data_IF_192069698102
#
_entry.id   IF_192069698102
#
_cell.length_a   1.000
_cell.length_b   1.000
_cell.length_c   1.000
_cell.angle_alpha   90.00
_cell.angle_beta   90.00
_cell.angle_gamma   90.00
#
_symmetry.space_group_name_H-M   'P 1'
#
loop_
_entity.id
_entity.type
_entity.pdbx_description
1 polymer ?
#
# COMPACT_ATOMS: atom_id res chain seq x y z
N UNK A 1 30.48 47.39 -49.58
CA UNK A 1 31.03 49.06 -48.81
C UNK A 1 29.46 49.56 -48.38
N UNK A 2 29.16 49.72 -47.01
CA UNK A 2 28.15 50.11 -46.80
C UNK A 2 27.46 51.59 -47.35
N UNK A 3 26.03 51.67 -47.74
CA UNK A 3 25.09 53.34 -48.05
C UNK A 3 23.84 52.93 -48.99
N UNK A 4 23.16 52.99 -48.38
CA UNK A 4 21.92 53.74 -48.40
C UNK A 4 20.91 54.20 -49.27
N UNK A 5 19.91 53.82 -49.38
CA UNK A 5 18.92 54.96 -49.89
C UNK A 5 17.85 54.40 -51.17
N UNK A 6 16.82 55.12 -51.22
CA UNK A 6 15.51 55.74 -51.58
C UNK A 6 14.23 54.93 -52.21
N UNK A 7 13.05 55.07 -52.18
CA UNK A 7 12.51 55.94 -52.15
C UNK A 7 10.67 55.88 -51.76
N UNK A 8 10.41 56.93 -51.03
CA UNK A 8 9.28 58.05 -51.61
C UNK A 8 8.13 57.76 -52.30
N UNK A 9 7.00 58.42 -52.26
CA UNK A 9 5.87 59.23 -51.27
C UNK A 9 4.75 59.01 -52.05
N UNK A 10 3.89 60.15 -50.63
CA UNK A 10 3.75 61.01 -51.40
C UNK A 10 2.06 61.58 -50.41
N UNK A 11 2.43 62.31 -49.72
CA UNK A 11 0.40 63.44 -49.63
C UNK A 11 -0.43 62.85 -48.89
N UNK A 12 -1.33 63.39 -48.13
CA UNK A 12 -1.00 64.83 -48.00
C UNK A 12 -1.32 65.25 -46.41
N UNK A 13 -1.76 66.65 -46.11
CA UNK A 13 -1.88 67.15 -44.79
C UNK A 13 -3.74 67.71 -45.26
N UNK A 14 -4.07 67.47 -44.10
CA UNK A 14 -5.82 68.30 -43.91
C UNK A 14 -5.62 67.84 -42.04
N UNK A 15 -5.51 69.16 -40.99
CA UNK A 15 -6.08 69.30 -39.61
C UNK A 15 -7.15 70.21 -40.11
N UNK A 16 -7.74 70.59 -39.09
CA UNK A 16 -7.93 70.49 -37.77
C UNK A 16 -9.41 70.06 -37.75
N UNK A 17 -9.90 69.72 -36.35
CA UNK A 17 -11.08 69.51 -35.79
C UNK A 17 -11.31 68.91 -34.19
N UNK A 18 -10.92 69.02 -33.52
CA UNK A 18 -10.91 68.64 -31.67
C UNK A 18 -12.78 68.28 -31.98
N UNK A 19 -13.26 66.90 -31.73
CA UNK A 19 -14.08 66.68 -30.79
C UNK A 19 -14.08 65.79 -30.30
N UNK A 20 -14.16 65.45 -29.17
CA UNK A 20 -14.41 64.71 -28.06
C UNK A 20 -15.23 63.36 -27.86
N UNK A 21 -14.58 61.81 -27.91
CA UNK A 21 -15.60 60.73 -27.79
C UNK A 21 -13.86 60.00 -26.77
N UNK A 22 -14.77 60.08 -25.56
CA UNK A 22 -13.97 59.02 -24.65
C UNK A 22 -14.20 57.72 -24.57
N UNK A 23 -12.95 56.87 -25.13
CA UNK A 23 -13.04 55.56 -24.80
C UNK A 23 -13.76 54.88 -23.83
N UNK A 24 -14.72 54.17 -23.58
CA UNK A 24 -15.07 53.02 -22.58
C UNK A 24 -14.17 52.14 -22.15
N UNK A 25 -13.67 52.67 -20.80
CA UNK A 25 -13.20 52.07 -20.25
C UNK A 25 -13.96 50.59 -20.11
N UNK A 26 -14.01 49.31 -20.76
CA UNK A 26 -14.21 48.32 -20.33
C UNK A 26 -13.82 47.51 -19.06
N UNK A 27 -14.14 47.99 -17.64
CA UNK A 27 -13.43 47.42 -16.66
C UNK A 27 -13.94 45.83 -16.72
N UNK A 28 -13.14 44.66 -17.19
CA UNK A 28 -13.26 43.26 -16.92
C UNK A 28 -13.10 43.15 -15.37
N UNK A 29 -14.36 43.11 -14.93
CA UNK A 29 -14.60 42.45 -13.59
C UNK A 29 -13.73 41.11 -14.00
N UNK A 30 -12.59 40.73 -13.38
CA UNK A 30 -11.87 39.27 -13.23
C UNK A 30 -13.02 38.87 -11.74
N UNK A 31 -13.95 38.47 -11.67
CA UNK A 31 -14.76 37.79 -11.22
C UNK A 31 -13.70 36.79 -10.45
N UNK A 32 -12.86 36.71 -9.64
CA UNK A 32 -11.78 35.63 -9.11
C UNK A 32 -12.83 34.48 -8.52
N UNK A 33 -12.46 33.62 -9.68
CA UNK A 33 -12.47 31.99 -9.60
C UNK A 33 -11.61 31.75 -8.87
N UNK A 34 -11.59 31.42 -7.44
CA UNK A 34 -10.78 30.81 -6.64
C UNK A 34 -10.84 29.26 -7.86
N UNK A 35 -9.52 29.10 -7.96
CA UNK A 35 -8.94 28.11 -8.46
C UNK A 35 -9.13 26.93 -7.30
N UNK A 36 -10.67 25.98 -7.31
CA UNK A 36 -10.66 25.05 -6.31
C UNK A 36 -9.72 23.95 -6.65
N UNK A 37 -8.60 24.34 -6.39
CA UNK A 37 -7.60 22.77 -6.38
C UNK A 37 -8.43 21.69 -6.22
N UNK A 38 -8.59 21.06 -6.97
CA UNK A 38 -9.47 19.71 -6.89
C UNK A 38 -9.07 18.84 -6.00
N UNK A 39 -9.70 18.96 -4.58
CA UNK A 39 -9.04 18.21 -3.34
C UNK A 39 -9.52 16.66 -3.07
N UNK A 40 -8.44 16.00 -2.98
CA UNK A 40 -8.95 15.05 -3.11
C UNK A 40 -9.67 14.28 -2.39
N UNK A 41 -11.08 13.29 -3.08
CA UNK A 41 -12.03 12.77 -2.23
C UNK A 41 -12.26 12.44 -0.91
N UNK A 42 -10.68 11.81 -0.77
CA UNK A 42 -10.50 11.49 0.96
C UNK A 42 -10.63 12.58 1.66
N UNK A 43 -10.38 13.95 1.30
CA UNK A 43 -10.05 14.69 2.27
C UNK A 43 -11.49 15.51 2.16
N UNK A 44 -12.21 14.66 2.38
CA UNK A 44 -13.66 15.88 2.92
C UNK A 44 -14.36 14.62 3.58
N UNK A 45 -15.58 15.30 4.27
CA UNK A 45 -16.37 14.13 4.90
C UNK A 45 -17.15 13.26 3.50
N UNK A 46 -17.62 11.88 3.83
CA UNK A 46 -17.17 11.31 5.08
C UNK A 46 -16.11 10.86 5.97
N UNK A 47 -14.92 10.80 4.70
CA UNK A 47 -14.06 10.34 5.20
C UNK A 47 -12.96 10.83 5.81
N UNK A 48 -12.64 12.46 5.47
CA UNK A 48 -12.06 13.77 6.05
C UNK A 48 -10.75 13.04 6.69
N UNK A 49 -9.86 12.44 6.01
CA UNK A 49 -8.40 11.74 6.22
C UNK A 49 -7.64 12.50 6.99
N UNK A 50 -7.46 13.72 6.64
CA UNK A 50 -6.14 14.73 7.36
C UNK A 50 -6.90 15.24 8.77
N UNK A 51 -8.08 15.31 9.13
CA UNK A 51 -8.63 16.02 10.59
C UNK A 51 -9.30 14.74 11.23
N UNK A 52 -9.64 13.31 10.42
CA UNK A 52 -9.67 12.81 11.57
C UNK A 52 -8.92 12.06 12.47
N UNK A 53 -9.72 11.67 13.36
CA UNK A 53 -9.29 10.78 14.69
C UNK A 53 -8.87 9.59 14.50
N UNK A 54 -7.35 8.52 14.43
CA UNK A 54 -7.27 7.54 14.51
C UNK A 54 -6.73 7.05 15.99
N UNK A 55 -7.09 5.38 15.59
CA UNK A 55 -6.72 4.62 16.70
C UNK A 55 -6.09 3.11 16.38
N UNK A 56 -5.36 3.31 15.52
CA UNK A 56 -4.27 2.63 15.06
C UNK A 56 -3.22 2.15 16.04
N UNK A 57 -1.67 1.41 15.83
CA UNK A 57 -1.04 0.86 16.90
C UNK A 57 0.00 1.65 17.23
N UNK A 58 0.04 2.88 16.01
CA UNK A 58 1.01 3.92 16.22
C UNK A 58 0.40 4.73 17.36
N UNK A 59 -0.99 5.33 17.29
CA UNK A 59 -1.65 6.42 17.72
C UNK A 59 -2.17 5.86 18.91
N UNK A 60 -2.10 3.76 19.28
CA UNK A 60 -1.90 3.94 20.57
C UNK A 60 -0.65 3.74 21.21
N UNK A 61 0.45 3.49 20.26
CA UNK A 61 1.88 4.06 21.37
C UNK A 61 2.34 5.31 21.81
N UNK A 62 1.69 6.07 20.68
CA UNK A 62 2.26 7.46 21.27
C UNK A 62 1.50 7.84 22.43
N UNK A 63 -0.38 7.15 22.30
CA UNK A 63 -0.97 7.70 23.80
C UNK A 63 -0.52 7.22 25.32
N UNK A 64 0.40 5.71 25.25
CA UNK A 64 0.70 5.11 26.14
C UNK A 64 2.73 6.07 26.29
N UNK A 65 2.92 6.69 25.63
CA UNK A 65 4.18 7.31 25.76
C UNK A 65 3.53 8.89 26.73
N UNK A 66 2.81 9.43 26.36
CA UNK A 66 2.44 10.50 26.90
C UNK A 66 1.76 10.41 28.06
N UNK A 67 1.09 9.17 28.59
CA UNK A 67 0.38 8.57 29.97
C UNK A 67 1.93 7.95 30.39
N UNK A 68 2.95 8.50 30.04
CA UNK A 68 4.18 7.41 30.80
C UNK A 68 3.88 5.81 31.04
N UNK A 69 3.10 5.24 30.67
CA UNK A 69 3.10 4.04 30.57
C UNK A 69 3.99 3.10 29.87
N UNK A 70 4.96 3.66 28.94
CA UNK A 70 6.27 3.08 28.68
C UNK A 70 7.27 4.24 28.24
N UNK A 71 8.06 3.83 27.83
CA UNK A 71 9.72 4.67 27.13
C UNK A 71 10.15 4.03 26.44
N UNK A 72 10.16 4.98 25.22
CA UNK A 72 11.44 4.19 24.25
C UNK A 72 13.36 4.46 24.70
N UNK A 73 13.42 3.14 24.78
CA UNK A 73 15.04 3.60 24.93
C UNK A 73 15.60 4.19 23.63
N UNK A 74 17.04 4.52 23.68
CA UNK A 74 17.34 5.04 22.65
C UNK A 74 18.69 4.70 22.38
N UNK A 75 19.09 3.80 21.18
CA UNK A 75 20.18 2.68 20.97
C UNK A 75 21.13 3.66 20.35
N UNK A 76 22.42 3.75 20.53
CA UNK A 76 23.67 4.56 19.86
C UNK A 76 23.30 4.23 18.86
N UNK A 77 23.32 3.03 17.98
CA UNK A 77 23.38 2.78 16.85
C UNK A 77 22.19 2.87 15.86
N UNK A 78 21.38 2.43 16.14
CA UNK A 78 19.88 2.54 15.89
C UNK A 78 18.69 3.61 16.33
N UNK A 79 18.91 4.12 17.05
CA UNK A 79 18.07 5.27 17.40
C UNK A 79 16.75 4.34 18.43
N UNK A 80 15.70 5.01 18.37
CA UNK A 80 14.89 4.78 18.90
C UNK A 80 14.30 2.89 18.10
N UNK A 81 14.68 2.53 16.78
CA UNK A 81 14.18 1.37 15.90
C UNK A 81 14.28 0.00 17.00
N UNK A 82 15.17 -0.14 17.59
CA UNK A 82 14.80 -1.60 18.62
C UNK A 82 13.84 -1.63 19.75
N UNK A 83 13.81 -0.31 20.45
CA UNK A 83 12.56 -0.16 21.17
C UNK A 83 11.06 -0.01 20.36
N UNK A 84 11.01 0.62 19.16
CA UNK A 84 9.77 0.87 18.41
C UNK A 84 9.13 -0.28 17.93
N UNK A 85 10.03 -1.14 17.38
CA UNK A 85 10.21 -2.94 16.77
C UNK A 85 9.24 -3.87 18.13
N UNK A 86 9.87 -3.27 19.48
CA UNK A 86 9.71 -4.31 20.55
C UNK A 86 7.76 -3.38 20.67
N UNK A 87 7.86 -2.40 20.84
CA UNK A 87 6.27 -1.91 21.66
C UNK A 87 5.30 -2.04 20.25
N UNK A 88 6.03 -2.03 19.35
CA UNK A 88 4.87 -2.33 18.42
C UNK A 88 5.14 -3.91 17.45
N UNK A 89 5.22 -4.51 18.26
CA UNK A 89 5.69 -6.46 17.86
C UNK A 89 5.90 -6.53 16.28
N UNK A 90 7.02 -5.97 16.04
CA UNK A 90 7.08 -5.75 14.40
C UNK A 90 8.47 -6.81 14.54
N UNK A 91 8.10 -8.10 13.97
CA UNK A 91 9.65 -8.72 14.07
C UNK A 91 10.94 -8.60 13.22
N UNK A 92 12.04 -8.38 13.96
CA UNK A 92 13.09 -8.61 12.88
C UNK A 92 13.32 -9.09 11.59
N UNK A 93 12.81 -10.53 11.93
CA UNK A 93 13.08 -11.41 10.86
C UNK A 93 11.66 -10.69 9.45
N UNK A 94 11.00 -9.72 9.86
CA UNK A 94 10.51 -9.35 8.96
C UNK A 94 11.28 -8.29 7.79
N UNK A 95 12.59 -7.83 8.35
CA UNK A 95 13.48 -7.15 7.54
C UNK A 95 13.74 -7.51 6.18
N UNK A 96 13.12 -6.24 5.59
CA UNK A 96 13.37 -5.87 4.07
C UNK A 96 14.76 -4.71 3.41
N UNK A 97 15.16 -5.10 2.47
CA UNK A 97 16.62 -4.01 2.30
C UNK A 97 16.47 -3.61 0.95
N UNK A 98 16.47 -2.34 0.47
CA UNK A 98 16.05 -1.53 -0.19
C UNK A 98 16.74 -0.63 -0.59
N UNK A 99 17.35 -0.52 -1.80
CA UNK A 99 18.64 -0.10 -2.47
C UNK A 99 18.12 0.92 -3.43
N UNK A 100 17.08 0.85 -3.72
CA UNK A 100 16.59 1.97 -5.01
C UNK A 100 16.08 3.35 -4.35
N UNK A 101 16.13 4.03 -4.82
CA UNK A 101 16.06 5.57 -4.06
C UNK A 101 14.55 6.27 -4.87
N UNK A 102 13.45 5.43 -3.75
CA UNK A 102 12.16 5.52 -3.89
C UNK A 102 11.36 5.97 -2.87
N UNK A 103 12.37 6.39 -2.05
CA UNK A 103 11.82 6.92 -0.18
C UNK A 103 11.75 8.46 0.01
N UNK A 104 11.47 9.02 0.70
CA UNK A 104 11.43 10.08 1.45
C UNK A 104 13.14 10.78 1.63
N UNK A 105 13.41 10.00 2.04
CA UNK A 105 15.25 9.76 2.68
C UNK A 105 16.10 9.23 1.47
N UNK A 106 15.75 9.59 0.37
CA UNK A 106 16.75 9.36 -0.88
C UNK A 106 17.88 9.08 -1.06
N UNK A 107 18.43 10.62 -0.21
CA UNK A 107 19.79 11.11 -0.07
C UNK A 107 20.41 10.12 0.68
N UNK A 108 19.77 8.95 2.06
CA UNK A 108 20.20 8.39 2.58
C UNK A 108 20.58 6.93 2.12
N UNK A 109 19.63 6.72 0.96
CA UNK A 109 20.32 5.11 0.33
C UNK A 109 20.98 5.09 -0.64
N UNK A 110 21.23 3.98 -0.36
CA UNK A 110 22.30 3.51 -1.79
C UNK A 110 22.16 1.79 -2.05
N UNK A 111 22.81 0.92 -3.39
CA UNK A 111 23.48 -0.16 -2.79
C UNK A 111 24.71 -0.35 -2.16
N UNK A 112 24.85 0.72 -1.40
CA UNK A 112 26.01 -0.19 -0.11
C UNK A 112 25.36 0.46 0.90
N UNK A 113 24.14 0.55 1.27
CA UNK A 113 23.75 1.77 2.38
C UNK A 113 22.18 1.39 2.01
N UNK A 114 21.55 0.20 1.98
CA UNK A 114 20.10 0.19 1.73
C UNK A 114 19.47 0.51 2.80
N UNK A 115 18.42 1.08 2.52
CA UNK A 115 16.83 1.17 3.72
C UNK A 115 16.37 0.12 3.91
N UNK A 116 16.00 -0.13 5.29
CA UNK A 116 15.61 -1.54 5.89
C UNK A 116 14.07 -0.90 5.99
N UNK A 117 13.51 -1.97 5.97
CA UNK A 117 11.81 -1.85 6.01
C UNK A 117 11.52 -3.28 6.97
N UNK A 118 10.82 -3.06 8.09
CA UNK A 118 10.51 -4.00 9.02
C UNK A 118 8.67 -4.22 8.84
N UNK A 119 8.42 -5.20 9.20
CA UNK A 119 6.28 -5.17 8.97
C UNK A 119 6.07 -6.02 9.55
N UNK A 120 5.04 -5.83 10.61
CA UNK A 120 3.79 -7.40 10.96
C UNK A 120 2.79 -6.75 10.48
N UNK A 121 1.47 -7.54 11.22
CA UNK A 121 0.06 -7.09 10.09
C UNK A 121 -0.23 -6.16 9.86
N UNK A 122 0.10 -4.73 10.50
CA UNK A 122 -0.57 -3.70 10.59
C UNK A 122 0.35 -2.55 10.66
N UNK A 123 1.49 -2.91 10.75
CA UNK A 123 2.85 -1.66 10.86
C UNK A 123 3.79 -2.06 10.01
N UNK A 124 4.20 -1.01 9.32
CA UNK A 124 5.63 -0.62 8.29
C UNK A 124 6.15 0.22 8.84
N UNK A 125 7.59 -0.14 9.09
CA UNK A 125 9.08 0.46 9.87
C UNK A 125 9.74 0.64 9.13
N UNK A 126 10.36 1.92 8.25
CA UNK A 126 11.19 2.39 7.03
C UNK A 126 12.36 3.10 8.12
N UNK A 127 13.73 2.60 7.95
CA UNK A 127 14.95 2.56 8.84
C UNK A 127 16.29 3.42 7.49
N UNK A 128 16.59 4.30 7.40
CA UNK A 128 17.67 4.58 7.03
C UNK A 128 19.02 4.90 8.18
N UNK A 129 19.89 4.27 7.66
CA UNK A 129 21.26 4.23 8.40
C UNK A 129 21.65 5.90 8.92
N UNK A 130 21.85 6.42 10.03
CA UNK A 130 22.39 7.45 9.45
C UNK A 130 20.48 8.84 8.98
N UNK A 131 19.89 8.35 9.24
CA UNK A 131 18.27 9.09 9.01
C UNK A 131 18.39 10.06 9.58
N UNK A 132 17.39 10.60 10.10
CA UNK A 132 17.00 11.98 10.52
C UNK A 132 15.63 11.46 11.23
N UNK A 133 14.74 10.18 10.53
CA UNK A 133 13.72 9.84 10.92
C UNK A 133 13.43 8.38 10.99
N UNK A 134 12.55 7.62 11.94
CA UNK A 134 11.96 6.72 11.47
C UNK A 134 10.98 6.70 10.32
N UNK A 135 10.80 6.52 9.34
CA UNK A 135 9.60 6.42 8.82
C UNK A 135 8.02 5.51 9.10
N UNK A 136 7.33 5.26 9.53
CA UNK A 136 6.57 4.49 10.27
C UNK A 136 4.70 4.71 9.44
N UNK A 137 4.03 3.63 8.99
CA UNK A 137 2.97 3.40 8.56
C UNK A 137 2.35 2.37 9.36
N UNK A 138 0.82 2.71 9.42
CA UNK A 138 -0.05 1.83 10.67
C UNK A 138 -1.35 1.51 9.70
N UNK A 139 -1.89 0.55 9.67
CA UNK A 139 -3.39 0.59 9.19
C UNK A 139 -4.52 1.00 10.10
N UNK A 140 -5.04 2.08 10.13
CA UNK A 140 -6.42 2.17 10.76
C UNK A 140 -7.35 1.83 10.29
N UNK A 141 -8.04 1.48 11.04
CA UNK A 141 -9.54 0.67 10.81
C UNK A 141 -10.05 1.67 10.19
N UNK A 142 -10.31 2.74 10.11
CA UNK A 142 -11.57 3.30 9.06
C UNK A 142 -10.96 4.40 8.41
N UNK A 143 -9.47 4.59 8.53
CA UNK A 143 -8.54 5.49 8.01
C UNK A 143 -7.70 4.67 7.06
N UNK A 144 -7.51 3.51 6.89
CA UNK A 144 -6.68 3.08 6.07
C UNK A 144 -5.54 3.24 6.80
N UNK A 145 -4.35 3.31 5.45
CA UNK A 145 -2.82 3.48 5.73
C UNK A 145 -3.15 4.64 6.60
N UNK A 146 -2.13 5.10 7.55
CA UNK A 146 -1.69 5.95 8.07
C UNK A 146 -0.48 6.38 8.11
N UNK A 147 0.20 7.65 8.35
CA UNK A 147 1.95 7.90 8.26
C UNK A 147 2.27 8.16 9.11
N UNK A 148 3.57 8.08 9.69
CA UNK A 148 4.04 9.20 11.14
C UNK A 148 5.91 8.68 10.63
N UNK A 149 6.11 10.28 11.58
CA UNK A 149 7.41 9.74 11.65
C UNK A 149 8.17 9.79 13.16
N UNK A 150 9.31 9.47 13.16
CA UNK A 150 9.76 9.35 14.47
C UNK A 150 11.56 9.98 14.69
N UNK A 151 11.83 11.08 15.25
CA UNK A 151 13.12 11.85 15.46
C UNK A 151 14.62 10.57 15.64
N UNK A 152 15.10 10.72 15.15
CA UNK A 152 16.06 9.77 15.74
C UNK A 152 17.10 10.11 16.84
N UNK A 153 16.62 11.68 17.45
CA UNK A 153 17.45 12.00 18.49
C UNK A 153 17.07 12.03 19.85
N UNK A 154 17.91 11.93 20.57
CA UNK A 154 17.62 11.48 21.91
C UNK A 154 17.19 12.52 22.81
N UNK A 155 15.79 12.54 22.94
CA UNK A 155 15.10 13.19 23.89
C UNK A 155 14.31 12.35 24.92
N UNK A 156 14.00 12.96 26.03
CA UNK A 156 13.13 12.44 27.25
C UNK A 156 11.42 11.90 26.61
N UNK A 157 11.11 12.66 25.92
CA UNK A 157 9.61 12.26 25.16
C UNK A 157 10.01 12.19 23.80
N UNK A 158 10.37 11.13 23.10
CA UNK A 158 10.27 11.10 21.80
C UNK A 158 8.78 10.73 21.17
N UNK A 159 8.39 11.59 20.14
CA UNK A 159 7.41 11.69 19.69
C UNK A 159 7.01 11.23 18.03
N UNK A 160 5.83 10.08 17.77
CA UNK A 160 5.37 9.58 16.77
C UNK A 160 4.46 11.06 15.94
N UNK A 161 4.95 11.38 15.07
CA UNK A 161 4.17 12.87 14.67
C UNK A 161 3.49 12.32 13.27
N UNK A 162 2.26 12.20 13.12
CA UNK A 162 1.29 12.10 11.69
C UNK A 162 1.58 12.95 10.98
N UNK A 163 2.41 12.56 10.02
CA UNK A 163 2.61 13.49 8.33
C UNK A 163 0.85 13.74 7.89
N UNK A 164 1.10 15.17 7.81
CA UNK A 164 -0.37 15.40 6.94
C UNK A 164 0.50 16.20 4.89
N UNK A 165 0.53 14.75 4.64
CA UNK A 165 0.64 15.45 3.38
C UNK A 165 1.91 14.77 2.16
N UNK A 166 2.79 14.87 3.01
CA UNK A 166 4.14 14.80 2.10
C UNK A 166 4.37 12.91 1.73
N UNK A 167 3.85 12.29 2.43
CA UNK A 167 3.91 10.64 2.41
C UNK A 167 2.63 10.88 1.63
N UNK A 168 1.65 11.16 1.45
CA UNK A 168 0.20 10.94 0.46
C UNK A 168 0.99 11.62 -1.11
N UNK A 169 1.81 12.23 -1.33
CA UNK A 169 2.14 12.73 -2.49
C UNK A 169 2.70 11.40 -2.90
N UNK A 170 2.96 10.37 -2.59
CA UNK A 170 3.56 9.21 -3.54
C UNK A 170 2.44 7.87 -2.37
N UNK A 171 1.50 7.96 -1.92
CA UNK A 171 1.08 7.06 -0.99
C UNK A 171 -0.43 7.31 -1.17
N UNK A 172 -0.78 7.85 -2.09
CA UNK A 172 -2.19 8.33 -2.61
C UNK A 172 -2.45 8.65 -3.64
N UNK A 173 -2.31 7.75 -4.68
CA UNK A 173 -2.39 7.21 -6.12
C UNK A 173 -3.19 5.93 -6.64
N UNK A 174 -3.06 6.12 -7.77
CA UNK A 174 -3.79 4.65 -9.00
C UNK A 174 -2.80 3.61 -8.17
N UNK A 175 -1.93 3.34 -7.91
CA UNK A 175 -0.84 2.66 -7.53
C UNK A 175 -1.32 1.83 -5.83
N UNK A 176 -2.28 2.71 -5.38
CA UNK A 176 -2.70 2.80 -4.16
C UNK A 176 -4.12 2.38 -4.15
N UNK A 177 -4.68 2.13 -5.37
CA UNK A 177 -6.48 1.72 -5.55
C UNK A 177 -6.73 3.24 -5.06
N UNK A 178 -6.38 4.53 -5.65
CA UNK A 178 -6.46 5.89 -4.88
C UNK A 178 -7.24 5.99 -3.73
N UNK A 179 -6.81 5.60 -2.70
CA UNK A 179 -6.64 5.59 -0.82
C UNK A 179 -5.30 6.35 -0.67
N UNK A 180 -4.96 6.60 0.23
CA UNK A 180 -3.99 6.66 1.12
C UNK A 180 -3.59 4.99 1.85
N UNK A 181 -2.41 4.75 1.09
CA UNK A 181 -2.29 3.31 1.06
C UNK A 181 -0.85 2.46 0.88
N UNK A 182 -0.53 1.59 1.03
CA UNK A 182 0.87 0.91 0.56
C UNK A 182 1.34 0.33 -0.71
N UNK A 183 2.59 0.55 -1.03
CA UNK A 183 3.12 -0.09 -2.37
C UNK A 183 4.48 -0.61 -2.14
N UNK A 184 4.57 -1.53 -2.64
CA UNK A 184 5.81 -2.44 -2.93
C UNK A 184 6.17 -1.98 -4.43
N UNK A 185 7.25 -1.57 -4.91
CA UNK A 185 7.65 -1.27 -6.20
C UNK A 185 8.92 -1.57 -6.54
N UNK A 186 8.94 -2.15 -7.75
CA UNK A 186 10.05 -3.05 -8.45
C UNK A 186 10.19 -1.93 -9.66
N UNK A 187 11.45 -1.88 -9.34
CA UNK A 187 12.58 -0.84 -10.33
C UNK A 187 13.67 -1.55 -11.24
N UNK A 188 14.15 -0.71 -12.39
CA UNK A 188 15.29 -1.10 -12.75
C UNK A 188 16.18 -0.13 -12.33
N UNK A 189 16.87 -0.21 -11.44
CA UNK A 189 17.96 0.27 -10.41
C UNK A 189 18.72 0.63 -11.00
N UNK A 190 19.93 1.94 -11.20
CA UNK A 190 21.49 1.97 -11.66
C UNK A 190 22.06 1.43 -10.52
N UNK A 191 23.67 1.76 -10.89
CA UNK A 191 24.74 2.10 -10.05
C UNK A 191 24.76 2.48 -9.09
N UNK A 192 23.56 3.73 -9.14
CA UNK A 192 23.52 4.58 -7.98
C UNK A 192 21.90 4.50 -7.42
N UNK A 193 21.66 3.28 -7.38
CA UNK A 193 19.97 3.26 -6.83
C UNK A 193 19.05 3.96 -7.36
N UNK A 194 19.71 4.79 -8.55
CA UNK A 194 17.84 6.01 -8.89
C UNK A 194 17.54 4.82 -10.14
N UNK A 195 15.97 4.94 -9.99
CA UNK A 195 15.54 4.21 -10.93
C UNK A 195 15.62 5.20 -12.25
N UNK A 196 15.74 4.16 -13.50
CA UNK A 196 15.42 4.40 -14.89
C UNK A 196 14.39 4.10 -15.16
N UNK A 197 13.34 5.17 -14.98
CA UNK A 197 12.05 5.52 -15.06
C UNK A 197 11.83 5.31 -16.80
N UNK A 198 12.24 4.88 -17.68
CA UNK A 198 12.35 5.38 -19.68
C UNK A 198 12.38 3.45 -19.40
N UNK A 199 12.71 2.53 -18.63
CA UNK A 199 12.81 1.42 -18.53
C UNK A 199 11.47 0.29 -17.99
N UNK A 200 10.48 1.21 -17.43
CA UNK A 200 9.21 1.10 -17.07
C UNK A 200 9.28 0.53 -15.35
N UNK A 201 8.45 0.69 -14.77
CA UNK A 201 7.97 0.15 -13.29
C UNK A 201 7.11 -0.21 -12.63
N UNK A 202 7.08 -1.09 -12.01
CA UNK A 202 5.85 -2.46 -11.37
C UNK A 202 5.63 -2.11 -10.53
N UNK A 203 4.39 -1.74 -9.70
CA UNK A 203 3.59 -2.09 -8.51
C UNK A 203 3.65 -3.85 -8.28
N UNK A 204 4.29 -4.43 -7.47
CA UNK A 204 4.95 -5.67 -6.90
C UNK A 204 3.57 -5.98 -5.95
N UNK A 205 2.98 -7.30 -6.03
CA UNK A 205 1.88 -8.04 -5.70
C UNK A 205 1.54 -9.51 -5.80
N UNK A 206 0.79 -10.39 -5.23
CA UNK A 206 0.74 -11.66 -5.38
C UNK A 206 0.42 -11.88 -6.95
N UNK A 207 -0.12 -11.13 -7.67
CA UNK A 207 -0.52 -11.35 -8.95
C UNK A 207 0.51 -11.27 -9.83
N UNK A 208 2.10 -10.49 -9.54
CA UNK A 208 2.90 -10.24 -10.52
C UNK A 208 3.65 -11.35 -11.00
N UNK A 209 3.94 -11.54 -11.91
CA UNK A 209 5.24 -11.72 -12.34
C UNK A 209 6.30 -12.21 -11.98
N UNK A 210 6.69 -13.14 -11.73
CA UNK A 210 8.17 -13.66 -10.43
C UNK A 210 9.28 -12.74 -11.20
N UNK A 211 9.29 -12.70 -12.60
CA UNK A 211 10.22 -11.71 -13.69
C UNK A 211 10.32 -10.21 -13.36
N UNK A 212 9.20 -10.15 -12.93
CA UNK A 212 8.69 -8.31 -13.08
C UNK A 212 9.48 -7.88 -11.00
N UNK A 213 9.91 -9.09 -10.30
CA UNK A 213 9.54 -8.61 -8.93
C UNK A 213 10.85 -8.13 -8.53
N UNK A 214 10.81 -7.17 -7.05
CA UNK A 214 12.28 -7.16 -6.76
C UNK A 214 12.95 -5.90 -7.10
N UNK A 215 13.13 -5.42 -8.39
CA UNK A 215 14.01 -4.60 -8.58
C UNK A 215 14.32 -3.18 -7.74
N UNK A 216 15.49 -2.89 -7.33
CA UNK A 216 15.95 -2.19 -6.42
C UNK A 216 15.53 -2.70 -4.96
N UNK A 217 15.42 -4.03 -5.03
CA UNK A 217 15.86 -4.30 -3.78
C UNK A 217 16.81 -5.52 -3.28
N UNK A 218 17.33 -5.65 -2.37
CA UNK A 218 18.43 -7.30 -1.83
C UNK A 218 17.28 -7.71 -1.56
N UNK A 219 17.16 -9.60 -2.13
CA UNK A 219 16.35 -10.63 -1.68
C UNK A 219 17.52 -11.73 -1.39
N UNK A 220 16.76 -12.45 0.15
CA UNK A 220 17.89 -13.77 0.41
C UNK A 220 17.02 -14.46 0.47
N UNK A 221 17.32 -15.84 -0.50
CA UNK A 221 16.31 -17.20 -0.34
C UNK A 221 16.88 -17.68 -1.64
N UNK A 222 16.13 -19.43 -1.88
CA UNK A 222 16.07 -19.49 -3.16
C UNK A 222 14.93 -19.65 -3.80
N UNK A 223 14.88 -19.83 -4.99
CA UNK A 223 13.33 -19.92 -5.64
C UNK A 223 13.91 -20.84 -6.86
N UNK A 224 14.60 -21.88 -7.06
CA UNK A 224 15.55 -22.68 -7.95
C UNK A 224 15.59 -21.85 -9.65
N UNK A 225 14.60 -22.26 -10.55
CA UNK A 225 15.01 -21.81 -12.08
C UNK A 225 14.04 -20.39 -12.39
N UNK A 226 13.28 -20.33 -11.37
CA UNK A 226 12.22 -18.75 -11.27
C UNK A 226 13.25 -17.64 -11.50
N UNK A 227 13.04 -16.59 -11.98
CA UNK A 227 13.83 -15.37 -12.03
C UNK A 227 13.41 -14.28 -11.89
N UNK A 228 13.76 -13.29 -10.86
CA UNK A 228 13.42 -11.84 -10.54
C UNK A 228 14.48 -10.80 -10.52
N UNK A 229 14.31 -9.56 -10.60
CA UNK A 229 14.92 -8.26 -10.68
C UNK A 229 15.52 -8.09 -9.42
N UNK A 230 15.49 -8.43 -8.12
CA UNK A 230 16.45 -8.47 -6.99
C UNK A 230 18.07 -8.81 -7.12
N UNK A 231 18.38 -8.04 -6.13
CA UNK A 231 20.25 -8.18 -6.05
C UNK A 231 21.13 -7.78 -7.25
N UNK A 232 20.14 -7.26 -8.26
CA UNK A 232 20.96 -6.72 -9.60
C UNK A 232 20.96 -5.62 -9.96
N UNK A 233 21.99 -4.97 -10.24
CA UNK A 233 21.59 -3.21 -10.69
C UNK A 233 21.58 -3.37 -12.60
N UNK A 234 21.23 -2.51 -13.07
CA UNK A 234 20.59 -2.39 -14.24
C UNK A 234 21.72 -1.16 -14.84
N UNK A 235 22.39 -2.03 -16.00
CA UNK A 235 23.48 -0.89 -16.63
C UNK A 235 23.03 -0.70 -17.98
N UNK A 236 22.24 -1.42 -18.33
CA UNK A 236 21.62 -1.39 -19.72
C UNK A 236 20.05 -1.10 -19.53
N UNK A 237 19.07 -1.28 -20.09
CA UNK A 237 17.54 -0.92 -20.15
C UNK A 237 16.81 -2.46 -20.13
N UNK A 238 15.63 -2.67 -19.59
CA UNK A 238 14.61 -3.57 -19.48
C UNK A 238 14.80 -4.60 -20.55
N UNK A 239 15.33 -4.33 -21.65
CA UNK A 239 15.64 -5.52 -22.79
C UNK A 239 16.56 -6.45 -22.81
N UNK A 240 17.96 -5.64 -22.39
CA UNK A 240 19.16 -6.10 -22.12
C UNK A 240 19.68 -6.41 -20.25
N UNK A 241 18.36 -6.69 -19.52
CA UNK A 241 18.56 -6.59 -18.16
C UNK A 241 18.77 -8.31 -17.96
N UNK A 242 19.87 -9.06 -17.53
CA UNK A 242 19.97 -9.73 -17.06
C UNK A 242 19.36 -10.02 -15.59
N UNK A 243 19.28 -11.25 -15.12
CA UNK A 243 18.47 -11.42 -14.05
C UNK A 243 19.22 -13.22 -13.50
N UNK A 244 20.05 -13.53 -13.72
CA UNK A 244 20.81 -14.69 -13.41
C UNK A 244 21.69 -14.44 -11.76
N UNK A 245 22.00 -13.01 -12.14
CA UNK A 245 23.49 -12.51 -11.41
C UNK A 245 22.93 -12.88 -9.82
N UNK A 246 21.56 -12.24 -9.62
CA UNK A 246 20.86 -12.18 -8.43
C UNK A 246 20.08 -12.88 -7.63
N UNK A 247 19.96 -14.15 -8.57
CA UNK A 247 19.44 -15.25 -7.90
C UNK A 247 19.77 -16.36 -7.11
N UNK A 248 19.05 -16.71 -5.98
CA UNK A 248 18.90 -17.56 -5.38
C UNK A 248 20.29 -17.12 -4.13
N UNK A 249 20.72 -16.30 -4.17
CA UNK A 249 21.50 -15.36 -3.14
C UNK A 249 21.31 -15.66 -1.30
N UNK A 250 21.82 -16.24 -0.69
CA UNK A 250 21.28 -16.76 0.73
C UNK A 250 22.70 -15.39 1.89
N UNK A 251 23.28 -15.08 1.35
CA UNK A 251 24.07 -13.93 1.89
C UNK A 251 24.02 -12.35 1.05
N UNK A 252 24.34 -11.53 1.99
CA UNK A 252 24.57 -10.24 1.49
C UNK A 252 25.75 -9.46 1.98
N UNK A 253 26.53 -9.74 2.44
CA UNK A 253 27.65 -9.42 2.58
C UNK A 253 28.94 -9.16 1.42
N UNK A 254 28.47 -9.72 0.71
CA UNK A 254 29.03 -9.20 -0.87
C UNK A 254 28.71 -7.86 -1.53
N UNK A 255 27.77 -7.39 -1.07
CA UNK A 255 26.84 -6.14 -1.70
C UNK A 255 27.26 -4.70 -0.76
N UNK A 256 27.16 -4.94 0.56
CA UNK A 256 27.26 -4.19 2.18
C UNK A 256 27.50 -5.02 3.12
N UNK A 257 27.90 -3.91 3.69
CA UNK A 257 28.29 -4.55 5.75
C UNK A 257 26.99 -4.89 6.44
N UNK A 258 26.72 -6.15 6.17
CA UNK A 258 25.31 -6.08 6.82
C UNK A 258 25.33 -6.27 8.73
N UNK A 259 26.38 -6.01 9.22
CA UNK A 259 26.20 -5.65 10.48
C UNK A 259 25.86 -4.32 10.89
N UNK A 260 25.70 -3.56 9.96
CA UNK A 260 24.80 -2.44 9.90
C UNK A 260 23.16 -2.48 10.21
N UNK A 261 22.93 -3.44 10.12
CA UNK A 261 21.29 -3.75 10.22
C UNK A 261 20.97 -5.03 11.35
N UNK A 262 19.58 -4.80 11.61
CA UNK A 262 19.20 -5.89 13.03
C UNK A 262 18.86 -7.23 12.51
N UNK A 263 19.15 -7.49 11.49
CA UNK A 263 18.87 -8.66 10.52
C UNK A 263 20.15 -8.77 9.31
N UNK A 264 20.93 -9.35 8.88
CA UNK A 264 21.62 -9.83 7.77
C UNK A 264 20.70 -9.91 6.30
N UNK A 265 19.26 -10.45 6.78
CA UNK A 265 18.53 -11.12 5.65
C UNK A 265 17.60 -9.72 5.27
N UNK A 266 16.90 -9.98 4.07
CA UNK A 266 16.11 -9.66 3.27
C UNK A 266 15.43 -10.79 2.15
N UNK A 267 14.49 -11.35 3.73
CA UNK A 267 14.12 -12.59 3.25
C UNK A 267 12.63 -12.42 2.12
N UNK A 268 13.34 -13.45 1.09
CA UNK A 268 11.93 -13.74 0.33
C UNK A 268 10.86 -14.13 0.16
N UNK A 269 10.43 -15.19 1.33
CA UNK A 269 9.42 -15.37 2.12
C UNK A 269 8.73 -14.14 2.51
N UNK A 270 9.35 -13.49 3.52
CA UNK A 270 8.61 -12.01 4.11
C UNK A 270 8.43 -10.90 2.59
N UNK A 271 8.92 -10.67 1.76
CA UNK A 271 9.13 -10.04 0.74
C UNK A 271 7.46 -10.71 -0.28
N UNK A 272 7.10 -11.29 -0.05
CA UNK A 272 6.01 -11.92 -0.80
C UNK A 272 4.83 -12.13 -0.14
N UNK A 273 5.23 -12.35 1.09
CA UNK A 273 4.01 -11.80 2.46
C UNK A 273 3.39 -10.64 2.21
N UNK A 274 4.69 -9.97 2.13
CA UNK A 274 4.58 -8.48 2.52
C UNK A 274 3.53 -7.55 1.27
N UNK A 275 4.06 -8.04 0.08
CA UNK A 275 3.72 -7.50 -1.19
C UNK A 275 2.07 -7.83 -1.45
N UNK A 276 1.38 -9.01 -1.07
CA UNK A 276 0.41 -9.60 -1.12
C UNK A 276 -0.91 -8.55 0.11
N UNK A 277 -0.01 -8.34 1.46
CA UNK A 277 -0.81 -7.66 2.55
C UNK A 277 -0.68 -6.17 2.14
N UNK A 278 0.25 -5.45 1.74
CA UNK A 278 0.35 -3.97 0.89
C UNK A 278 -0.72 -3.91 -0.28
N UNK A 279 -1.26 -4.41 -1.00
CA UNK A 279 -2.60 -4.38 -1.62
C UNK A 279 -3.89 -5.09 -1.32
N UNK A 280 -3.52 -6.16 -0.07
CA UNK A 280 -4.95 -6.47 0.02
C UNK A 280 -5.16 -5.05 1.46
N UNK A 281 -4.34 -4.46 1.95
CA UNK A 281 -4.93 -3.44 2.86
C UNK A 281 -5.75 -2.08 2.05
N UNK A 282 -4.82 -1.91 1.28
CA UNK A 282 -5.33 -1.17 -0.07
C UNK A 282 -6.74 -1.36 -0.19
N UNK A 283 -7.45 -2.64 -0.71
CA UNK A 283 -8.56 -3.05 -1.33
C UNK A 283 -9.70 -2.98 0.08
N UNK A 284 -9.05 -3.08 1.50
CA UNK A 284 -9.78 -2.79 2.43
C UNK A 284 -10.21 -1.40 2.69
N UNK A 285 -9.12 -0.73 2.48
CA UNK A 285 -9.47 0.74 2.79
C UNK A 285 -10.66 1.27 1.58
N UNK A 286 -9.59 1.03 0.53
CA UNK A 286 -10.99 1.38 -1.16
C UNK A 286 -12.33 0.96 -0.92
N UNK A 287 -12.32 -0.26 0.10
CA UNK A 287 -14.18 -0.56 -0.18
C UNK A 287 -14.70 0.07 0.82
N UNK A 288 -13.49 0.69 2.07
CA UNK A 288 -14.30 1.01 3.23
C UNK A 288 -14.67 2.82 2.72
N UNK A 289 -14.08 3.38 2.04
CA UNK A 289 -13.90 4.80 1.63
C UNK A 289 -15.65 4.91 0.81
N UNK A 290 -15.85 3.91 -0.36
CA UNK A 290 -16.37 3.87 -1.01
C UNK A 290 -17.84 3.83 -0.34
N UNK A 291 -17.83 2.85 0.00
CA UNK A 291 -19.02 2.12 1.04
C UNK A 291 -19.49 3.84 1.59
N UNK A 292 -18.36 3.62 2.40
CA UNK A 292 -19.00 5.53 3.40
C UNK A 292 -19.61 6.47 2.52
N UNK A 293 -18.87 6.61 1.02
CA UNK A 293 -19.10 7.68 0.56
C UNK A 293 -20.45 7.54 -0.42
N UNK A 294 -20.78 6.39 -0.54
CA UNK A 294 -21.69 5.33 -1.16
C UNK A 294 -23.08 6.37 -0.17
N UNK A 295 -22.97 5.86 0.73
CA UNK A 295 -23.66 5.45 2.20
C UNK A 295 -24.15 7.66 2.11
N UNK A 296 -23.25 8.39 2.39
CA UNK A 296 -23.20 9.97 2.74
C UNK A 296 -24.11 10.23 1.39
N UNK A 297 -23.82 10.30 0.23
CA UNK A 297 -24.37 10.56 -0.97
C UNK A 297 -25.81 10.06 -1.15
N UNK A 298 -25.92 8.69 -0.60
CA UNK A 298 -27.41 7.83 -0.66
C UNK A 298 -28.18 9.08 0.17
N UNK A 299 -27.74 9.08 1.48
CA UNK A 299 -28.68 9.83 2.40
C UNK A 299 -28.93 11.38 2.29
N UNK A 300 -27.94 12.40 1.92
CA UNK A 300 -28.38 13.51 1.56
C UNK A 300 -29.09 13.36 0.22
N UNK A 301 -28.86 12.50 -0.61
CA UNK A 301 -30.18 11.93 -2.35
C UNK A 301 -31.56 12.04 -1.23
N UNK A 302 -31.57 11.23 -0.42
CA UNK A 302 -32.98 10.49 0.66
C UNK A 302 -33.56 11.87 1.25
N UNK A 303 -32.51 12.99 1.50
CA UNK A 303 -33.33 14.41 2.44
C UNK A 303 -33.98 15.09 1.44
N UNK A 304 -33.18 15.46 -0.18
CA UNK A 304 -33.77 16.32 -1.09
C UNK A 304 -34.90 15.52 -1.83
N UNK A 305 -34.82 13.97 -1.59
CA UNK A 305 -36.48 13.43 -2.51
C UNK A 305 -37.33 12.46 -1.54
N UNK A 306 -37.35 13.72 -0.64
CA UNK A 306 -38.07 13.10 0.29
C UNK A 306 -38.44 11.50 0.59
N UNK A 307 -37.12 10.79 0.31
CA UNK A 307 -36.88 9.07 0.49
C UNK A 307 -36.92 8.73 2.17
N UNK A 308 -37.49 7.64 2.32
CA UNK A 308 -37.42 6.66 3.43
C UNK A 308 -35.94 7.14 4.71
N UNK A 309 -35.82 7.46 5.34
CA UNK A 309 -34.26 6.94 5.96
C UNK A 309 -33.90 5.66 6.09
N UNK A 310 -32.44 5.67 5.76
CA UNK A 310 -31.74 4.75 5.56
C UNK A 310 -31.99 3.71 4.18
N UNK A 311 -32.69 4.70 3.52
CA UNK A 311 -33.25 3.91 1.80
C UNK A 311 -31.44 4.11 1.63
N UNK A 312 -30.88 2.90 0.78
CA UNK A 312 -29.44 2.70 0.09
C UNK A 312 -30.26 2.42 -1.57
N UNK A 313 -29.45 3.49 -2.01
CA UNK A 313 -30.21 3.66 -3.51
C UNK A 313 -29.44 2.16 -4.22
N UNK A 314 -29.67 1.86 -5.59
CA UNK A 314 -29.48 0.99 -6.67
C UNK A 314 -27.78 1.59 -6.93
N UNK A 315 -27.61 2.73 -6.76
CA UNK A 315 -26.32 3.16 -7.09
C UNK A 315 -25.21 3.20 -6.15
N UNK A 316 -25.40 2.90 -4.68
CA UNK A 316 -25.08 3.23 -3.67
C UNK A 316 -24.61 1.42 -3.67
N UNK A 317 -25.73 0.61 -3.86
CA UNK A 317 -25.55 -0.57 -3.95
C UNK A 317 -24.64 -1.08 -4.89
N UNK A 318 -24.49 -0.75 -5.98
CA UNK A 318 -23.81 -0.99 -6.87
C UNK A 318 -22.01 -0.87 -6.68
N UNK A 319 -21.85 0.43 -5.96
CA UNK A 319 -20.52 1.01 -5.45
C UNK A 319 -19.93 -0.21 -4.42
N UNK A 320 -21.02 -0.59 -3.28
CA UNK A 320 -20.27 -1.23 -2.55
C UNK A 320 -19.94 -2.93 -2.84
N UNK A 321 -20.89 -3.35 -3.84
CA UNK A 321 -21.05 -4.75 -4.38
C UNK A 321 -19.40 -4.46 -5.48
N UNK A 322 -19.16 -3.73 -5.80
CA UNK A 322 -17.97 -3.60 -6.50
C UNK A 322 -16.81 -3.37 -6.08
N UNK A 323 -16.87 -2.56 -4.41
CA UNK A 323 -15.71 -2.54 -3.86
C UNK A 323 -15.92 -3.99 -2.82
N UNK A 324 -16.80 -4.79 -2.25
CA UNK A 324 -16.85 -5.71 -1.87
C UNK A 324 -16.04 -6.90 -3.01
N UNK A 325 -16.29 -7.12 -3.98
CA UNK A 325 -15.62 -7.59 -4.78
C UNK A 325 -14.38 -7.65 -5.06
N UNK A 326 -13.39 -6.46 -5.06
CA UNK A 326 -12.35 -6.13 -5.29
C UNK A 326 -11.55 -6.63 -4.03
N UNK A 327 -12.33 -6.33 -3.02
CA UNK A 327 -11.74 -6.99 -1.79
C UNK A 327 -11.79 -8.33 -1.65
N UNK A 328 -12.63 -9.65 -1.93
CA UNK A 328 -13.11 -10.86 -2.15
C UNK A 328 -11.51 -11.22 -3.84
N UNK A 329 -11.77 -10.72 -4.09
CA UNK A 329 -10.60 -11.22 -5.13
C UNK A 329 -9.01 -10.82 -4.73
N UNK A 330 -8.82 -10.01 -3.61
CA UNK A 330 -7.40 -9.98 -3.14
C UNK A 330 -7.58 -11.13 -1.71
N UNK A 331 -8.79 -11.27 -0.95
CA UNK A 331 -9.01 -12.19 0.61
C UNK A 331 -8.48 -13.65 -0.57
N UNK A 332 -8.95 -14.34 -1.74
CA UNK A 332 -8.65 -15.36 -2.19
C UNK A 332 -7.57 -15.91 -2.95
N UNK A 333 -6.67 -14.76 -3.15
CA UNK A 333 -5.56 -14.95 -3.50
C UNK A 333 -5.84 -15.16 -5.62
N UNK A 334 -6.75 -14.22 -5.98
CA UNK A 334 -7.55 -14.44 -7.58
C UNK A 334 -6.20 -13.95 -8.27
N UNK A 335 -6.01 -14.59 -9.57
CA UNK A 335 -4.40 -14.10 -9.91
C UNK A 335 -3.06 -14.69 -9.40
N UNK A 336 -2.98 -14.92 -8.66
CA UNK A 336 -1.94 -15.70 -8.02
C UNK A 336 -0.90 -16.37 -8.75
N UNK A 337 -0.03 -15.95 -8.95
CA UNK A 337 1.35 -15.81 -9.51
C UNK A 337 1.66 -17.51 -9.42
N UNK A 338 1.04 -18.81 -10.23
CA UNK A 338 1.76 -19.93 -10.14
C UNK A 338 2.86 -20.63 -9.94
N UNK A 339 3.68 -20.59 -8.82
CA UNK A 339 5.27 -20.73 -8.45
C UNK A 339 5.92 -22.10 -9.50
N UNK A 340 6.26 -22.06 -10.14
CA UNK A 340 6.86 -22.86 -10.83
C UNK A 340 8.16 -23.78 -10.34
N UNK A 341 8.33 -23.67 -8.98
CA UNK A 341 9.69 -24.01 -8.71
C UNK A 341 9.87 -23.77 -7.11
N UNK A 342 10.18 -24.12 -6.15
CA UNK A 342 10.38 -24.67 -5.00
C UNK A 342 10.50 -22.59 -4.22
N UNK A 343 10.01 -21.96 -3.01
CA UNK A 343 10.56 -21.28 -2.88
C UNK A 343 11.05 -21.47 -1.14
N UNK A 344 11.93 -20.46 -0.84
CA UNK A 344 12.36 -20.69 0.63
C UNK A 344 13.33 -19.73 0.98
N UNK A 345 13.06 -19.00 2.39
CA UNK A 345 13.54 -17.47 2.79
C UNK A 345 14.87 -18.08 3.47
N UNK A 346 15.67 -17.06 4.13
CA UNK A 346 16.82 -17.58 5.41
C UNK A 346 16.65 -16.95 6.39
N UNK A 347 15.47 -16.65 6.99
CA UNK A 347 15.20 -15.63 8.34
C UNK A 347 14.12 -17.07 9.07
N UNK A 348 13.94 -16.62 10.24
CA UNK A 348 12.28 -17.27 11.36
C UNK A 348 11.64 -17.11 10.65
N UNK A 349 11.90 -16.19 9.94
CA UNK A 349 10.10 -15.33 9.44
C UNK A 349 8.96 -16.10 9.20
N UNK A 350 8.98 -17.08 8.37
CA UNK A 350 8.04 -17.84 8.06
C UNK A 350 7.57 -18.78 8.99
N UNK A 351 8.46 -19.01 10.01
CA UNK A 351 8.18 -20.01 11.23
C UNK A 351 7.50 -18.85 12.05
N UNK A 352 7.91 -17.75 12.62
CA UNK A 352 6.75 -17.20 13.33
C UNK A 352 5.95 -16.60 12.64
N UNK A 353 5.73 -16.34 11.44
CA UNK A 353 4.30 -16.13 10.61
C UNK A 353 3.29 -17.08 11.08
N UNK A 354 4.03 -18.33 10.52
CA UNK A 354 2.82 -19.38 10.43
C UNK A 354 2.24 -19.99 12.34
N UNK A 355 2.77 -19.09 13.01
CA UNK A 355 2.62 -19.59 14.51
C UNK A 355 1.54 -18.88 14.81
N UNK A 356 1.38 -17.04 14.45
CA UNK A 356 0.50 -16.40 15.35
C UNK A 356 -0.99 -17.04 14.59
N UNK A 357 -1.72 -17.49 14.14
CA UNK A 357 -3.04 -18.15 13.93
C UNK A 357 -3.92 -16.97 13.54
N UNK A 358 -5.24 -17.10 13.84
CA UNK A 358 -5.43 -18.14 14.44
C UNK A 358 -5.39 -19.75 13.76
N UNK A 359 -5.94 -20.71 14.81
CA UNK A 359 -6.19 -22.22 14.25
C UNK A 359 -7.41 -22.62 14.61
N UNK A 360 -7.38 -23.38 13.72
CA UNK A 360 -9.18 -24.39 13.83
C UNK A 360 -8.43 -25.82 14.70
N UNK A 361 -9.59 -26.57 14.83
CA UNK A 361 -9.59 -27.66 16.00
C UNK A 361 -8.77 -28.43 15.44
N UNK A 362 -8.48 -28.49 14.00
CA UNK A 362 -7.55 -29.57 12.99
C UNK A 362 -5.86 -29.12 13.18
N UNK A 363 -5.82 -27.82 13.56
CA UNK A 363 -4.98 -26.91 13.72
C UNK A 363 -4.40 -26.67 11.98
N UNK A 364 -5.51 -26.15 11.25
CA UNK A 364 -4.87 -25.47 10.17
C UNK A 364 -5.09 -24.08 10.18
N UNK A 365 -4.99 -23.20 9.48
CA UNK A 365 -4.61 -22.21 9.70
C UNK A 365 -4.32 -21.00 7.92
N UNK A 366 -4.94 -20.12 7.97
CA UNK A 366 -4.66 -18.80 6.93
C UNK A 366 -2.99 -18.63 6.50
N UNK A 367 -2.17 -18.56 7.90
CA UNK A 367 -1.32 -18.41 7.69
C UNK A 367 -0.41 -19.13 6.88
N UNK A 368 -0.67 -20.57 7.30
CA UNK A 368 0.18 -22.10 6.55
C UNK A 368 0.81 -21.50 5.17
N UNK A 369 2.09 -21.28 4.91
CA UNK A 369 3.05 -21.31 3.12
C UNK A 369 2.79 -23.01 2.88
N UNK A 370 2.76 -23.02 1.67
CA UNK A 370 3.02 -23.55 0.21
C UNK A 370 4.22 -23.67 0.04
N UNK A 371 4.65 -22.77 -0.77
CA UNK A 371 5.79 -22.10 -0.78
C UNK A 371 6.61 -23.13 -2.39
N UNK A 372 5.50 -24.04 -2.60
CA UNK A 372 6.26 -24.98 -3.78
C UNK A 372 5.31 -24.75 -5.03
N UNK A 373 4.02 -24.31 -4.64
CA UNK A 373 2.97 -24.10 -5.99
C UNK A 373 2.48 -22.35 -5.60
N UNK A 374 2.29 -21.89 -4.70
CA UNK A 374 1.81 -21.29 -4.04
C UNK A 374 1.74 -20.80 -2.67
N UNK A 375 1.51 -19.66 -2.40
CA UNK A 375 2.50 -18.41 -1.13
C UNK A 375 1.39 -19.45 -0.14
N UNK A 376 0.24 -19.13 -0.46
CA UNK A 376 -0.68 -20.06 1.14
C UNK A 376 -1.29 -21.24 0.70
N UNK A 377 -0.92 -22.21 1.87
CA UNK A 377 -1.87 -23.43 1.40
C UNK A 377 -2.81 -23.35 1.44
N UNK A 378 -4.05 -22.64 2.46
CA UNK A 378 -4.90 -22.33 1.96
C UNK A 378 -5.03 -20.52 1.28
N UNK A 379 -5.38 -20.77 0.11
CA UNK A 379 -5.04 -19.47 -0.46
C UNK A 379 -6.30 -18.56 -0.35
N UNK A 380 -6.73 -17.82 0.95
CA UNK A 380 -7.24 -17.16 1.82
C UNK A 380 -6.61 -16.23 2.44
N UNK A 381 -6.18 -14.94 2.53
CA UNK A 381 -5.45 -13.90 3.05
C UNK A 381 -5.81 -13.70 4.18
N UNK A 382 -5.32 -14.00 4.98
CA UNK A 382 -4.95 -13.64 6.65
C UNK A 382 -5.69 -12.38 7.35
N UNK A 383 -5.64 -11.67 6.31
CA UNK A 383 -6.25 -9.54 6.49
C UNK A 383 -8.10 -10.17 7.13
N UNK A 384 -7.96 -11.15 6.55
CA UNK A 384 -9.68 -11.64 6.31
C UNK A 384 -9.90 -11.29 8.74
N UNK A 385 -8.61 -11.30 9.36
CA UNK A 385 -8.96 -10.96 10.65
C UNK A 385 -8.62 -10.19 11.01
N UNK A 386 -7.70 -8.62 10.09
CA UNK A 386 -7.76 -7.39 10.74
C UNK A 386 -8.93 -6.81 11.07
N UNK A 387 -8.11 -5.74 12.21
CA UNK A 387 -9.22 -5.08 12.55
C UNK A 387 -9.73 -3.58 11.77
N UNK A 388 -9.30 -3.83 10.54
CA UNK A 388 -10.02 -2.72 9.16
C UNK A 388 -10.89 -3.49 8.43
N UNK A 389 -10.73 -5.06 8.86
CA UNK A 389 -11.98 -5.88 8.01
C UNK A 389 -13.01 -5.76 8.88
N UNK A 390 -12.48 -5.54 10.21
CA UNK A 390 -13.60 -5.83 11.47
C UNK A 390 -14.31 -4.16 11.27
N UNK A 391 -14.13 -3.44 10.91
CA UNK A 391 -14.24 -2.19 11.07
C UNK A 391 -14.66 -1.34 9.83
N UNK A 392 -15.39 -2.63 8.71
CA UNK A 392 -15.52 -1.89 7.46
C UNK A 392 -17.07 -1.45 7.97
N UNK A 393 -18.05 -1.04 7.54
CA UNK A 393 -19.39 -0.43 7.27
C UNK A 393 -19.85 -1.74 6.89
N UNK A 394 -21.44 -2.31 7.84
CA UNK A 394 -21.83 -3.56 7.63
C UNK A 394 -22.33 -3.96 6.21
N UNK A 395 -23.26 -3.06 5.45
CA UNK A 395 -23.15 -2.66 3.99
C UNK A 395 -22.16 -3.50 3.02
N UNK A 396 -21.04 -3.12 3.47
CA UNK A 396 -19.82 -3.79 2.48
C UNK A 396 -19.52 -5.16 2.70
N UNK A 397 -19.10 -5.21 4.36
CA UNK A 397 -18.69 -6.24 5.37
C UNK A 397 -19.42 -7.68 5.35
N UNK A 398 -20.96 -7.50 5.33
CA UNK A 398 -22.07 -8.24 5.38
C UNK A 398 -21.94 -9.18 3.32
N UNK A 399 -21.86 -8.15 2.56
CA UNK A 399 -21.55 -8.58 1.08
C UNK A 399 -20.46 -9.27 0.98
N UNK A 400 -19.28 -8.84 1.61
CA UNK A 400 -18.39 -9.73 1.43
C UNK A 400 -18.05 -11.38 2.06
N UNK A 401 -18.54 -11.44 2.92
CA UNK A 401 -18.80 -12.71 3.61
C UNK A 401 -19.56 -13.43 2.50
N UNK A 402 -21.14 -12.93 2.60
CA UNK A 402 -21.88 -13.91 1.51
C UNK A 402 -21.29 -14.16 0.05
N UNK A 403 -20.06 -13.11 -0.22
CA UNK A 403 -19.84 -13.36 -1.68
C UNK A 403 -18.30 -14.03 -1.54
N UNK A 404 -17.89 -14.48 -0.65
CA UNK A 404 -16.67 -15.79 0.00
C UNK A 404 -17.42 -16.85 0.16
N UNK A 405 -18.55 -16.66 0.72
CA UNK A 405 -19.83 -18.08 0.86
C UNK A 405 -19.93 -18.59 -0.51
N UNK A 406 -20.44 -17.41 -1.53
CA UNK A 406 -20.99 -18.42 -2.56
C UNK A 406 -19.67 -18.63 -3.46
N UNK A 407 -18.94 -17.66 -3.31
CA UNK A 407 -17.21 -18.59 -3.88
C UNK A 407 -16.76 -20.10 -3.64
N UNK A 408 -17.02 -20.51 -2.50
CA UNK A 408 -16.41 -21.54 -1.33
C UNK A 408 -17.86 -22.90 -1.72
N UNK A 409 -19.48 -21.82 -2.00
CA UNK A 409 -19.94 -23.03 -2.45
C UNK A 409 -20.27 -23.49 -3.97
N UNK A 410 -19.15 -22.77 -4.37
CA UNK A 410 -19.29 -22.86 -5.98
C UNK A 410 -20.48 -22.63 -6.82
N UNK A 411 -21.00 -21.57 -6.03
CA UNK A 411 -21.76 -20.65 -6.65
C UNK A 411 -21.50 -19.92 -7.62
N UNK A 412 -20.05 -19.25 -7.91
CA UNK A 412 -19.65 -18.29 -8.71
C UNK A 412 -19.34 -18.84 -10.02
N UNK A 413 -19.52 -18.46 -11.19
CA UNK A 413 -19.54 -19.18 -12.41
C UNK A 413 -18.15 -17.73 -13.17
N UNK A 414 -17.91 -16.72 -12.55
CA UNK A 414 -16.61 -15.60 -13.79
C UNK A 414 -15.33 -15.97 -13.72
N UNK A 415 -15.22 -17.64 -13.44
CA UNK A 415 -13.63 -18.40 -13.65
C UNK A 415 -12.42 -17.52 -13.03
N UNK A 416 -13.01 -16.62 -12.06
CA UNK A 416 -11.89 -15.89 -11.22
C UNK A 416 -11.31 -16.96 -9.97
N UNK A 417 -12.23 -17.67 -9.66
CA UNK A 417 -12.21 -18.66 -8.70
C UNK A 417 -11.81 -20.25 -8.53
N UNK A 418 -11.13 -20.32 -10.15
CA UNK A 418 -11.31 -21.48 -10.72
C UNK A 418 -9.78 -22.30 -10.03
N UNK A 419 -9.03 -21.40 -9.77
CA UNK A 419 -7.82 -21.79 -9.26
C UNK A 419 -7.92 -22.63 -7.29
N UNK A 420 -9.52 -22.32 -6.85
CA UNK A 420 -10.09 -23.37 -6.19
C UNK A 420 -10.71 -23.70 -6.30
N UNK A 421 -10.20 -25.52 -6.15
CA UNK A 421 -10.59 -26.68 -6.18
C UNK A 421 -12.09 -27.07 -5.29
N UNK A 422 -12.77 -28.11 -5.50
CA UNK A 422 -13.67 -28.43 -4.79
C UNK A 422 -13.37 -28.91 -2.71
N UNK A 423 -12.29 -29.39 -3.08
CA UNK A 423 -11.68 -29.79 -1.68
C UNK A 423 -10.89 -28.40 -1.06
N UNK A 424 -10.20 -27.68 -1.35
CA UNK A 424 -9.91 -26.71 -1.29
C UNK A 424 -10.80 -25.44 -0.63
N UNK A 425 -12.03 -25.49 -1.32
CA UNK A 425 -13.32 -24.42 -0.98
C UNK A 425 -13.96 -25.43 0.02
N UNK A 426 -13.75 -26.77 0.26
CA UNK A 426 -14.50 -27.33 2.07
C UNK A 426 -13.34 -26.83 2.62
N UNK A 427 -11.79 -27.36 2.73
CA UNK A 427 -11.37 -26.82 3.84
C UNK A 427 -11.30 -25.29 4.41
N UNK A 428 -11.35 -24.35 3.15
CA UNK A 428 -11.25 -23.14 3.47
C UNK A 428 -12.94 -22.98 4.64
N UNK A 429 -13.65 -23.90 3.73
CA UNK A 429 -15.18 -23.09 4.66
C UNK A 429 -15.07 -23.81 6.19
N UNK A 430 -14.13 -24.83 6.23
CA UNK A 430 -14.21 -25.20 7.67
C UNK A 430 -13.68 -24.04 8.44
N UNK A 431 -12.15 -23.78 8.39
CA UNK A 431 -11.55 -22.81 8.31
C UNK A 431 -12.22 -21.80 8.90
N UNK A 432 -12.86 -20.81 7.88
CA UNK A 432 -13.16 -19.80 7.80
C UNK A 432 -14.56 -19.93 8.98
N UNK A 433 -15.30 -20.98 8.91
CA UNK A 433 -16.32 -21.40 9.63
C UNK A 433 -16.24 -21.61 11.08
N UNK A 434 -15.11 -22.27 11.73
CA UNK A 434 -14.50 -22.25 13.09
C UNK A 434 -14.08 -20.81 13.43
N UNK A 435 -12.96 -20.00 12.49
CA UNK A 435 -12.38 -18.95 13.21
C UNK A 435 -13.02 -17.99 13.07
N UNK A 436 -13.73 -17.87 12.43
CA UNK A 436 -14.42 -16.59 11.88
C UNK A 436 -15.92 -16.03 11.67
N UNK A 437 -16.33 -16.20 13.13
CA UNK A 437 -18.59 -16.11 13.20
C UNK A 437 -19.31 -15.14 12.31
N UNK A 438 -18.85 -14.12 11.91
CA UNK A 438 -19.61 -13.26 10.80
C UNK A 438 -19.57 -14.57 9.70
N UNK A 439 -18.18 -15.03 9.04
CA UNK A 439 -18.59 -15.84 7.79
C UNK A 439 -19.49 -17.07 7.97
N UNK A 440 -18.64 -17.78 9.41
CA UNK A 440 -20.19 -18.59 10.01
C UNK A 440 -21.30 -18.26 9.68
N UNK A 441 -22.01 -17.63 10.15
CA UNK A 441 -23.29 -16.82 10.14
C UNK A 441 -23.87 -16.49 8.19
N UNK A 442 -23.02 -16.31 7.73
CA UNK A 442 -23.37 -16.11 6.04
C UNK A 442 -23.07 -17.51 5.62
N UNK A 443 -22.72 -18.54 6.60
CA UNK A 443 -22.55 -19.59 5.94
C UNK A 443 -23.73 -20.85 6.22
N UNK A 444 -24.15 -20.69 7.47
CA UNK A 444 -25.08 -21.17 7.54
C UNK A 444 -26.19 -20.99 7.27
N UNK A 445 -26.65 -19.23 6.51
CA UNK A 445 -27.97 -18.74 6.38
C UNK A 445 -28.41 -19.22 4.83
N UNK A 446 -26.88 -19.94 4.09
CA UNK A 446 -27.27 -20.36 2.60
C UNK A 446 -27.36 -21.49 2.43
N UNK A 447 -27.16 -22.86 3.67
CA UNK A 447 -27.70 -23.83 3.58
C UNK A 447 -29.10 -24.39 4.10
N UNK A 448 -29.93 -23.47 3.90
CA UNK A 448 -31.26 -24.01 3.64
C UNK A 448 -32.17 -23.32 2.39
#
# INVERSE_FOLDING_TARGET
MFLRRCSRAVLAMVRPGHRSLGPCVLSIFLLGATASAQRAAYERPPIDYLNADVDDAVARLQQRIDDGQTTLAFDETFGYLPAVLRELEVPVSSQMLVFSKTSLQIHRISPRRPRAIYFNDDVYIGYCQKGDVLEVAATDAHQGATFYTLKQERTERPALVRDRGGCLTCHASSRTQDVPGYLVRSVFADAAGRPKFGSGTFVTDHTSDFRDRWGGWYVTGRHGSMRHMGNTLCKGDDTSFDRDPGANVNDLSDFFDTDQYLSPHSDLVALMVMEHQTQTHNAIAAANYETRSALHQSYEMNQLLERPEGFISDSARRRIQAGADQVVRHLLMCDEFALTDSVSGTSDFAKQFQRRGPFDSQGRSLRQLDLRTRLFRYPCSYLIYSDAMNALPDEVRGVIYQRIADVLRGNDTSGDFDHLTPSTRSELAEILAETRPEFESAWASGAR
#
